data_IF_054239723368
#
_entry.id   IF_054239723368
#
_cell.length_a   1.000
_cell.length_b   1.000
_cell.length_c   1.000
_cell.angle_alpha   90.00
_cell.angle_beta   90.00
_cell.angle_gamma   90.00
#
_symmetry.space_group_name_H-M   'P 1'
#
loop_
_entity.id
_entity.type
_entity.pdbx_description
1 polymer ?
#
# COMPACT_ATOMS: atom_id res chain seq x y z
N UNK A 1 -36.78 -81.23 -37.02
CA UNK A 1 -35.26 -80.35 -35.97
C UNK A 1 -35.13 -78.67 -36.67
N UNK A 2 -36.69 -78.41 -37.79
CA UNK A 2 -36.87 -77.02 -38.13
C UNK A 2 -37.21 -75.87 -37.16
N UNK A 3 -37.87 -76.34 -35.96
CA UNK A 3 -38.93 -75.07 -35.28
C UNK A 3 -37.61 -74.64 -34.02
N UNK A 4 -36.84 -75.50 -33.62
CA UNK A 4 -36.03 -74.77 -32.57
C UNK A 4 -35.12 -73.71 -33.03
N UNK A 5 -34.98 -73.26 -34.60
CA UNK A 5 -33.84 -72.13 -34.98
C UNK A 5 -34.23 -71.34 -35.28
N UNK A 6 -35.57 -70.78 -35.31
CA UNK A 6 -36.59 -70.12 -35.63
C UNK A 6 -36.72 -69.03 -34.00
N UNK A 7 -36.81 -69.69 -33.48
CA UNK A 7 -37.65 -69.22 -31.89
C UNK A 7 -35.78 -68.71 -31.56
N UNK A 8 -34.90 -69.13 -31.64
CA UNK A 8 -33.37 -68.87 -31.61
C UNK A 8 -33.06 -67.68 -32.26
N UNK A 9 -33.19 -67.49 -33.49
CA UNK A 9 -32.96 -66.10 -34.31
C UNK A 9 -33.96 -64.52 -33.36
N UNK A 10 -35.44 -65.28 -33.60
CA UNK A 10 -36.41 -64.04 -32.29
C UNK A 10 -35.84 -63.99 -31.23
N UNK A 11 -35.22 -64.63 -30.56
CA UNK A 11 -34.19 -64.35 -29.12
C UNK A 11 -33.55 -63.63 -29.38
N UNK A 12 -32.32 -63.85 -30.18
CA UNK A 12 -31.24 -63.02 -30.38
C UNK A 12 -31.07 -61.55 -30.58
N UNK A 13 -32.59 -61.88 -31.95
CA UNK A 13 -32.42 -60.22 -32.73
C UNK A 13 -33.31 -59.24 -30.96
N UNK A 14 -34.57 -60.07 -30.13
CA UNK A 14 -35.24 -59.23 -28.87
C UNK A 14 -33.68 -59.10 -27.97
N UNK A 15 -32.65 -59.76 -27.74
CA UNK A 15 -31.70 -59.79 -26.85
C UNK A 15 -30.79 -58.27 -27.42
N UNK A 16 -29.96 -58.33 -29.28
CA UNK A 16 -29.70 -57.11 -29.58
C UNK A 16 -30.43 -56.08 -29.67
N UNK A 17 -31.34 -56.46 -29.43
CA UNK A 17 -32.28 -54.59 -29.57
C UNK A 17 -32.33 -54.30 -28.02
N UNK A 18 -32.68 -55.01 -26.74
CA UNK A 18 -32.06 -55.04 -25.28
C UNK A 18 -31.01 -54.26 -25.21
N UNK A 19 -30.28 -54.42 -25.88
CA UNK A 19 -28.25 -54.30 -25.87
C UNK A 19 -28.24 -52.96 -26.08
N UNK A 20 -29.03 -52.62 -27.80
CA UNK A 20 -28.98 -51.39 -28.01
C UNK A 20 -29.67 -50.09 -27.58
N UNK A 21 -30.88 -50.88 -26.73
CA UNK A 21 -31.54 -49.68 -25.87
C UNK A 21 -30.46 -49.31 -24.60
N UNK A 22 -29.90 -50.26 -24.30
CA UNK A 22 -29.21 -50.01 -22.67
C UNK A 22 -28.21 -49.03 -23.37
N UNK A 23 -27.30 -49.45 -24.51
CA UNK A 23 -26.05 -48.55 -24.93
C UNK A 23 -27.35 -47.35 -25.21
N UNK A 24 -27.80 -47.09 -25.79
CA UNK A 24 -28.38 -45.52 -25.84
C UNK A 24 -28.71 -44.95 -24.82
N UNK A 25 -29.46 -45.61 -23.91
CA UNK A 25 -29.53 -45.21 -22.95
C UNK A 25 -28.56 -44.53 -22.08
N UNK A 26 -27.35 -45.56 -21.89
CA UNK A 26 -26.18 -44.72 -21.43
C UNK A 26 -25.48 -43.54 -22.19
N UNK A 27 -25.45 -43.98 -23.39
CA UNK A 27 -24.89 -42.48 -24.41
C UNK A 27 -25.58 -40.98 -23.94
N UNK A 28 -27.27 -41.57 -23.65
CA UNK A 28 -28.23 -40.19 -23.39
C UNK A 28 -27.46 -39.77 -22.08
N UNK A 29 -27.39 -40.63 -21.07
CA UNK A 29 -27.01 -40.05 -19.34
C UNK A 29 -25.43 -39.67 -19.54
N UNK A 30 -24.79 -40.50 -20.75
CA UNK A 30 -23.23 -39.69 -20.53
C UNK A 30 -23.52 -38.38 -20.99
N UNK A 31 -24.26 -38.05 -22.24
CA UNK A 31 -24.39 -36.83 -22.85
C UNK A 31 -24.92 -35.47 -21.68
N UNK A 32 -25.84 -35.82 -20.82
CA UNK A 32 -26.44 -35.26 -20.05
C UNK A 32 -25.43 -34.74 -18.58
N UNK A 33 -24.86 -35.59 -18.31
CA UNK A 33 -23.39 -35.44 -17.46
C UNK A 33 -22.41 -34.50 -17.78
N UNK A 34 -22.17 -34.62 -19.07
CA UNK A 34 -21.01 -33.97 -19.86
C UNK A 34 -21.66 -32.48 -20.49
N UNK A 35 -22.83 -32.26 -20.56
CA UNK A 35 -23.26 -30.90 -20.30
C UNK A 35 -23.52 -30.03 -19.30
N UNK A 36 -24.05 -31.02 -17.82
CA UNK A 36 -23.82 -30.54 -16.47
C UNK A 36 -22.47 -29.69 -16.46
N UNK A 37 -21.64 -30.75 -17.17
CA UNK A 37 -20.32 -30.26 -16.63
C UNK A 37 -19.43 -28.90 -17.38
N UNK A 38 -20.17 -28.94 -18.77
CA UNK A 38 -19.97 -27.52 -19.27
C UNK A 38 -20.48 -26.58 -18.57
N UNK A 39 -21.48 -26.25 -18.38
CA UNK A 39 -22.31 -25.38 -17.41
C UNK A 39 -21.43 -25.09 -16.06
N UNK A 40 -20.61 -25.71 -15.29
CA UNK A 40 -20.09 -25.77 -14.66
C UNK A 40 -18.71 -24.87 -14.50
N UNK A 41 -18.10 -25.41 -16.21
CA UNK A 41 -16.92 -24.62 -15.91
C UNK A 41 -16.91 -23.55 -16.43
N UNK A 42 -18.24 -22.63 -17.10
CA UNK A 42 -18.67 -21.98 -17.84
C UNK A 42 -19.08 -20.69 -16.49
N UNK A 43 -19.32 -21.40 -15.59
CA UNK A 43 -19.83 -20.94 -14.45
C UNK A 43 -18.43 -20.73 -13.80
N UNK A 44 -17.87 -21.65 -13.76
CA UNK A 44 -15.93 -20.98 -13.05
C UNK A 44 -15.03 -20.56 -13.50
N UNK A 45 -15.36 -20.16 -15.17
CA UNK A 45 -14.73 -19.03 -15.94
C UNK A 45 -15.28 -17.92 -15.65
N UNK A 46 -16.44 -17.69 -15.50
CA UNK A 46 -16.96 -16.27 -15.11
C UNK A 46 -16.83 -15.73 -13.91
N UNK A 47 -16.57 -16.65 -13.04
CA UNK A 47 -16.12 -16.45 -11.45
C UNK A 47 -14.73 -16.39 -11.31
N UNK A 48 -13.66 -16.83 -12.22
CA UNK A 48 -12.43 -16.43 -12.44
C UNK A 48 -12.26 -15.04 -13.40
N UNK A 49 -13.00 -14.60 -13.91
CA UNK A 49 -13.00 -13.40 -14.54
C UNK A 49 -13.68 -12.24 -13.84
N UNK A 50 -14.29 -12.49 -13.07
CA UNK A 50 -14.71 -11.47 -11.94
C UNK A 50 -13.89 -11.26 -10.54
N UNK A 51 -13.14 -12.56 -10.36
CA UNK A 51 -12.15 -12.44 -9.74
C UNK A 51 -10.93 -12.09 -10.20
N UNK A 52 -10.44 -11.75 -11.43
CA UNK A 52 -9.91 -11.38 -11.90
C UNK A 52 -9.90 -9.55 -12.26
N UNK A 53 -11.24 -9.06 -12.16
CA UNK A 53 -11.73 -7.87 -12.07
C UNK A 53 -11.01 -7.65 -10.88
N UNK A 54 -11.90 -7.94 -9.99
CA UNK A 54 -11.14 -7.68 -8.46
C UNK A 54 -9.79 -7.57 -8.32
N UNK A 55 -9.27 -8.35 -8.58
CA UNK A 55 -7.78 -8.08 -8.57
C UNK A 55 -7.44 -6.52 -9.16
N UNK A 56 -7.61 -6.98 -10.49
CA UNK A 56 -7.67 -5.55 -11.38
C UNK A 56 -7.80 -3.93 -10.57
N UNK A 57 -8.59 -4.18 -9.81
CA UNK A 57 -9.94 -2.86 -9.39
C UNK A 57 -8.78 -2.47 -7.88
N UNK A 58 -8.69 -3.89 -6.91
CA UNK A 58 -7.38 -3.67 -5.56
C UNK A 58 -6.45 -3.13 -6.07
N UNK A 59 -5.41 -3.23 -7.11
CA UNK A 59 -4.47 -3.18 -7.22
C UNK A 59 -4.13 -1.59 -7.54
N UNK A 60 -5.30 -1.12 -8.84
CA UNK A 60 -5.76 0.18 -8.85
C UNK A 60 -5.55 1.08 -7.62
N UNK A 61 -6.54 0.58 -7.15
CA UNK A 61 -6.88 1.53 -5.31
C UNK A 61 -5.53 1.74 -4.43
N UNK A 62 -4.78 0.37 -4.67
CA UNK A 62 -3.19 0.32 -3.93
C UNK A 62 -2.68 1.60 -4.65
N UNK A 63 -2.34 1.45 -5.65
CA UNK A 63 -1.54 2.42 -6.64
C UNK A 63 -2.00 3.93 -6.12
N UNK A 64 -2.92 4.11 -6.20
CA UNK A 64 -3.58 5.69 -5.83
C UNK A 64 -3.25 5.62 -4.39
N UNK A 65 -3.87 4.84 -3.49
CA UNK A 65 -3.33 4.83 -1.91
C UNK A 65 -2.33 5.41 -2.12
N UNK A 66 -0.76 4.59 -3.38
CA UNK A 66 0.60 4.47 -2.64
C UNK A 66 0.72 6.30 -3.30
N UNK A 67 0.09 6.85 -4.51
CA UNK A 67 0.51 7.83 -4.56
C UNK A 67 -0.18 9.52 -3.97
N UNK A 68 -1.43 8.95 -3.46
CA UNK A 68 -2.08 9.93 -2.08
C UNK A 68 -1.11 9.54 -0.81
N UNK A 69 -0.21 8.74 -0.35
CA UNK A 69 0.55 8.53 1.03
C UNK A 69 1.98 9.27 -0.24
N UNK A 70 2.48 9.08 -1.37
CA UNK A 70 3.68 9.89 -1.61
C UNK A 70 3.01 11.44 -1.55
N UNK A 71 2.19 11.84 -1.91
CA UNK A 71 1.54 13.33 -2.10
C UNK A 71 1.32 13.93 -0.97
N UNK A 72 0.87 13.37 0.01
CA UNK A 72 0.84 13.75 1.80
C UNK A 72 2.38 13.36 2.34
N UNK A 73 3.20 12.64 1.67
CA UNK A 73 4.57 12.74 2.27
C UNK A 73 5.33 14.20 1.65
N UNK A 74 4.80 14.34 0.57
CA UNK A 74 5.76 15.83 -0.39
C UNK A 74 5.01 16.67 0.02
N UNK A 75 3.91 16.90 0.51
CA UNK A 75 3.14 18.07 1.67
C UNK A 75 3.98 17.74 2.69
N UNK A 76 4.24 16.93 3.84
CA UNK A 76 4.55 17.10 4.71
C UNK A 76 5.89 17.62 4.50
N UNK A 77 7.09 16.90 3.68
CA UNK A 77 8.43 17.76 3.15
C UNK A 77 8.11 19.21 2.90
N UNK A 78 7.03 19.58 2.34
CA UNK A 78 6.10 20.95 1.68
C UNK A 78 6.66 21.81 2.94
N UNK A 79 5.86 21.50 4.37
CA UNK A 79 6.75 22.25 5.37
C UNK A 79 8.15 22.01 5.59
N UNK A 80 9.21 22.31 4.74
CA UNK A 80 10.45 21.71 4.45
C UNK A 80 11.24 22.52 5.95
N UNK A 81 10.85 23.73 6.54
CA UNK A 81 10.88 24.11 7.28
C UNK A 81 9.61 24.59 8.09
N UNK A 82 9.14 24.13 9.18
CA UNK A 82 8.09 24.83 9.85
C UNK A 82 8.39 25.50 10.76
N UNK A 83 8.78 27.13 10.08
CA UNK A 83 8.98 28.46 11.37
C UNK A 83 7.83 27.98 12.36
N UNK A 84 8.12 28.48 13.52
CA UNK A 84 7.24 28.73 14.36
C UNK A 84 7.44 29.86 14.90
N UNK A 85 6.01 30.65 15.19
CA UNK A 85 6.30 32.25 15.55
C UNK A 85 6.21 32.25 17.32
N UNK A 86 6.97 33.22 17.20
CA UNK A 86 7.22 33.97 19.39
C UNK A 86 7.25 35.17 19.16
N UNK A 87 5.92 36.16 19.62
CA UNK A 87 5.69 37.52 19.82
C UNK A 87 6.77 38.07 18.19
N UNK A 88 7.19 38.71 17.94
CA UNK A 88 7.96 39.25 16.49
C UNK A 88 9.18 38.80 15.72
N UNK A 89 9.39 37.19 16.47
CA UNK A 89 10.17 36.48 15.83
C UNK A 89 10.11 35.13 15.15
N UNK A 90 10.92 34.77 14.17
CA UNK A 90 10.19 33.47 13.32
C UNK A 90 11.30 32.42 13.66
N UNK A 91 11.39 31.39 13.95
CA UNK A 91 11.93 29.86 15.01
C UNK A 91 12.36 29.02 13.97
N UNK A 92 12.94 28.02 13.37
CA UNK A 92 12.68 27.07 12.77
C UNK A 92 13.92 26.02 13.72
N UNK A 93 13.91 24.54 13.73
CA UNK A 93 14.35 23.60 14.53
C UNK A 93 14.88 22.47 13.45
N UNK A 94 16.14 22.68 13.31
CA UNK A 94 16.43 21.73 12.29
C UNK A 94 15.98 19.98 13.10
N UNK A 95 15.70 19.22 11.97
CA UNK A 95 15.85 17.60 12.02
C UNK A 95 16.78 16.95 11.97
N UNK A 96 17.47 17.55 11.44
CA UNK A 96 19.29 16.87 11.55
C UNK A 96 20.52 17.01 12.61
N UNK A 97 20.80 16.32 13.46
CA UNK A 97 22.20 16.52 14.43
C UNK A 97 22.99 17.34 13.32
N UNK A 98 23.64 18.19 14.32
CA UNK A 98 24.47 18.74 13.39
C UNK A 98 25.78 19.46 14.41
N UNK A 99 26.86 19.72 14.47
CA UNK A 99 27.80 20.01 14.96
C UNK A 99 27.46 21.70 15.43
N UNK A 100 27.89 22.86 16.52
CA UNK A 100 27.58 23.91 16.47
C UNK A 100 27.85 24.86 15.44
N UNK A 101 28.86 24.87 15.13
CA UNK A 101 29.25 25.57 13.50
C UNK A 101 28.54 25.28 12.11
N UNK A 102 28.48 23.78 12.03
CA UNK A 102 27.19 23.80 10.92
C UNK A 102 26.29 24.26 10.85
N UNK A 103 25.27 23.26 12.37
CA UNK A 103 24.21 24.31 12.74
C UNK A 103 24.07 25.70 12.24
N UNK A 104 25.02 26.34 13.06
CA UNK A 104 25.07 27.88 12.43
C UNK A 104 25.16 28.37 11.01
N UNK A 105 26.39 27.78 10.41
CA UNK A 105 26.21 28.14 9.20
C UNK A 105 25.11 27.10 8.62
N UNK A 106 24.34 26.63 8.34
CA UNK A 106 22.51 26.53 7.66
C UNK A 106 21.65 27.50 8.26
N UNK A 107 21.78 27.86 9.43
CA UNK A 107 20.77 28.83 9.54
C UNK A 107 21.30 30.44 9.36
N UNK A 108 22.62 30.82 9.35
CA UNK A 108 23.42 31.47 8.25
C UNK A 108 22.78 31.05 6.57
N UNK A 109 22.98 30.12 6.02
CA UNK A 109 22.36 29.90 4.74
C UNK A 109 20.88 30.35 4.68
N UNK A 110 20.06 30.25 5.51
CA UNK A 110 18.53 30.49 4.93
C UNK A 110 17.92 31.71 5.38
N UNK A 111 19.24 33.00 6.16
CA UNK A 111 18.83 34.09 6.21
C UNK A 111 18.84 34.02 7.81
N UNK A 112 18.73 33.47 8.51
CA UNK A 112 18.70 33.67 10.50
C UNK A 112 20.15 33.11 10.70
N UNK A 113 19.70 32.95 11.85
CA UNK A 113 21.09 32.81 13.08
C UNK A 113 20.32 31.73 14.12
N UNK A 114 22.08 31.34 15.05
CA UNK A 114 21.65 30.50 16.40
C UNK A 114 20.55 31.38 16.93
N UNK A 115 19.65 30.61 17.64
CA UNK A 115 18.69 31.32 18.17
C UNK A 115 19.36 32.11 19.85
N UNK A 116 19.42 33.45 19.88
CA UNK A 116 19.77 34.52 21.36
C UNK A 116 18.67 34.84 22.11
N UNK A 117 18.53 34.17 23.27
CA UNK A 117 17.35 34.44 24.29
C UNK A 117 17.58 35.92 24.67
N UNK A 118 16.74 36.45 24.64
CA UNK A 118 16.52 38.30 24.92
C UNK A 118 15.48 38.05 26.33
N UNK A 119 14.50 37.02 26.42
CA UNK A 119 13.90 36.93 27.53
C UNK A 119 13.24 35.79 28.57
N UNK A 120 12.82 35.79 29.38
CA UNK A 120 12.23 34.84 30.27
C UNK A 120 11.15 33.86 29.48
N UNK A 121 10.28 34.90 28.62
CA UNK A 121 9.05 34.25 28.08
C UNK A 121 9.67 33.07 27.11
N UNK A 122 10.78 33.70 26.23
CA UNK A 122 11.52 33.20 25.04
C UNK A 122 11.89 32.05 25.62
N UNK A 123 12.41 31.85 26.78
CA UNK A 123 13.00 30.67 27.07
C UNK A 123 12.05 29.73 27.72
N UNK A 124 10.95 30.07 28.36
CA UNK A 124 9.78 29.22 28.51
C UNK A 124 9.33 28.69 27.71
N UNK A 125 9.39 29.60 26.24
CA UNK A 125 8.31 29.04 24.99
C UNK A 125 9.34 27.52 24.17
N UNK A 126 10.67 28.06 24.37
CA UNK A 126 11.78 26.95 23.68
C UNK A 126 11.85 25.81 24.15
N UNK A 127 12.04 25.49 25.95
CA UNK A 127 11.65 24.73 26.67
C UNK A 127 10.79 23.75 26.37
N UNK A 128 9.92 24.38 26.30
CA UNK A 128 7.99 23.41 26.01
C UNK A 128 8.38 22.99 24.61
N UNK A 129 9.36 22.70 23.84
CA UNK A 129 9.95 21.97 22.61
C UNK A 129 10.33 20.79 22.88
N UNK A 130 10.62 20.33 24.61
CA UNK A 130 11.66 19.51 24.56
C UNK A 130 12.39 18.98 23.51
N UNK A 131 12.82 19.58 23.29
CA UNK A 131 14.60 19.50 22.54
C UNK A 131 15.65 19.84 22.61
N UNK A 132 17.03 19.12 22.81
CA UNK A 132 18.24 19.51 22.63
C UNK A 132 18.58 20.06 21.60
N UNK A 133 19.12 20.93 21.83
CA UNK A 133 19.08 22.10 20.31
C UNK A 133 20.43 23.14 20.32
N UNK A 134 20.73 23.53 19.27
CA UNK A 134 21.87 24.18 19.75
C UNK A 134 21.50 25.53 19.36
N UNK A 135 22.18 26.51 20.39
CA UNK A 135 21.66 27.82 20.51
C UNK A 135 23.16 28.70 20.12
N UNK A 136 22.64 30.26 19.99
CA UNK A 136 23.31 31.26 19.68
C UNK A 136 24.34 31.49 20.50
N UNK A 137 24.67 30.55 22.04
CA UNK A 137 25.61 30.80 23.08
C UNK A 137 26.72 30.10 22.43
N UNK A 138 27.87 30.68 23.23
CA UNK A 138 29.50 30.09 22.35
C UNK A 138 30.54 30.95 22.92
N UNK A 139 31.68 29.96 23.80
CA UNK A 139 32.87 30.65 24.15
C UNK A 139 34.21 30.06 23.35
N UNK A 140 34.14 29.81 22.15
CA UNK A 140 35.11 29.40 21.18
C UNK A 140 35.74 30.33 20.69
N UNK A 141 35.82 31.75 21.32
CA UNK A 141 36.77 33.18 21.46
C UNK A 141 37.55 33.27 22.30
N UNK A 142 36.92 32.92 23.89
CA UNK A 142 37.37 32.83 24.84
C UNK A 142 36.73 32.08 26.18
N UNK A 143 37.83 31.30 26.13
CA UNK A 143 37.18 29.73 27.07
C UNK A 143 36.83 30.75 28.37
N UNK A 144 35.81 30.19 28.98
CA UNK A 144 35.14 30.74 30.16
C UNK A 144 33.98 31.80 29.82
N UNK A 145 34.35 32.54 28.49
CA UNK A 145 33.19 33.78 28.66
C UNK A 145 32.72 33.15 27.21
N UNK A 146 31.24 32.83 27.85
CA UNK A 146 30.50 32.63 26.80
C UNK A 146 29.72 33.95 26.55
N UNK A 147 29.52 34.32 25.18
CA UNK A 147 28.91 35.31 24.11
C UNK A 147 27.64 34.64 23.11
N UNK A 148 26.75 35.88 23.00
CA UNK A 148 25.78 35.25 21.89
C UNK A 148 26.83 35.52 20.61
N UNK A 149 26.33 34.80 19.37
CA UNK A 149 26.42 34.94 18.38
C UNK A 149 26.29 36.39 17.62
N UNK A 150 26.88 37.21 16.90
CA UNK A 150 26.71 38.71 16.52
C UNK A 150 25.32 38.85 15.69
N UNK A 151 24.74 39.72 15.82
CA UNK A 151 23.98 40.27 15.11
C UNK A 151 23.92 41.11 13.64
#
# INVERSE_FOLDING_TARGET
PREGKDGSCRAAAAFLGLLCLFLVAGLITLMVQLNNLTKELDQLQTSFNNLAEGQNQLQKRLEDMNKERKDFQRKIRGCYKCWRRFGSSYYYISTEQKTWNESRNECLREGADLVIINSEEEQRFLIKLKKSVWIGLTDQHEENVWKWVLC
#
